data_IF_522755109896
#
_entry.id   IF_522755109896
#
_cell.length_a   1.000
_cell.length_b   1.000
_cell.length_c   1.000
_cell.angle_alpha   90.00
_cell.angle_beta   90.00
_cell.angle_gamma   90.00
#
_symmetry.space_group_name_H-M   'P 1'
#
loop_
_entity.id
_entity.type
_entity.pdbx_description
1 polymer ?
#
# COMPACT_ATOMS: atom_id res chain seq x y z
N UNK A 1 24.71 -6.24 -5.46
CA UNK A 1 23.74 -5.61 -4.52
C UNK A 1 23.49 -4.14 -4.93
N UNK A 2 24.52 -3.48 -4.78
CA UNK A 2 24.33 -1.80 -4.88
C UNK A 2 23.09 -1.55 -6.06
N UNK A 3 23.50 -2.63 -7.42
CA UNK A 3 22.47 -1.99 -8.42
C UNK A 3 21.36 -2.59 -8.27
N UNK A 4 20.91 -3.57 -7.23
CA UNK A 4 19.45 -3.50 -7.10
C UNK A 4 19.05 -2.91 -6.20
N UNK A 5 19.62 -2.62 -5.09
CA UNK A 5 19.49 -1.56 -4.40
C UNK A 5 18.78 0.22 -5.01
N UNK A 6 19.58 0.82 -5.60
CA UNK A 6 19.63 1.61 -6.50
C UNK A 6 18.29 1.75 -7.72
N UNK A 7 18.00 0.14 -8.27
CA UNK A 7 16.96 0.42 -8.81
C UNK A 7 15.83 -0.15 -7.96
N UNK A 8 15.81 -0.29 -6.79
CA UNK A 8 14.01 -0.01 -5.45
C UNK A 8 14.55 0.84 -5.43
N UNK A 9 15.44 2.29 -5.27
CA UNK A 9 14.97 3.53 -4.86
C UNK A 9 14.67 3.78 -6.06
N UNK A 10 14.79 3.80 -7.18
CA UNK A 10 14.06 4.33 -8.52
C UNK A 10 12.79 4.08 -8.90
N UNK A 11 12.50 2.55 -8.81
CA UNK A 11 11.36 2.33 -8.62
C UNK A 11 10.01 3.02 -7.54
N UNK A 12 10.82 3.03 -6.36
CA UNK A 12 10.25 3.12 -5.32
C UNK A 12 9.57 4.93 -5.73
N UNK A 13 10.81 5.59 -5.85
CA UNK A 13 10.45 6.95 -6.25
C UNK A 13 9.22 7.19 -7.44
N UNK A 14 9.17 6.00 -8.91
CA UNK A 14 8.33 5.93 -9.72
C UNK A 14 6.55 5.76 -8.93
N UNK A 15 7.07 4.58 -8.37
CA UNK A 15 5.36 4.62 -7.01
C UNK A 15 4.89 6.07 -6.73
N UNK A 16 5.88 6.56 -5.76
CA UNK A 16 5.40 7.98 -5.38
C UNK A 16 4.94 8.55 -6.43
N UNK A 17 5.58 8.79 -7.05
CA UNK A 17 5.27 10.73 -8.50
C UNK A 17 3.86 9.41 -9.26
N UNK A 18 3.56 8.34 -9.30
CA UNK A 18 2.67 7.78 -9.61
C UNK A 18 1.52 7.87 -8.72
N UNK A 19 1.77 7.49 -7.82
CA UNK A 19 0.59 7.63 -6.58
C UNK A 19 -0.42 6.85 -7.00
N UNK A 20 -0.27 5.62 -7.38
CA UNK A 20 -1.44 4.32 -8.00
C UNK A 20 -0.56 3.26 -8.26
N UNK A 21 0.49 2.95 -7.57
CA UNK A 21 1.28 1.80 -7.64
C UNK A 21 2.20 1.81 -6.52
N UNK A 22 1.89 -0.07 -6.31
CA UNK A 22 2.81 -0.14 -5.47
C UNK A 22 3.82 -1.14 -5.24
N UNK A 23 5.46 -1.22 -4.97
CA UNK A 23 5.94 -1.96 -5.17
C UNK A 23 6.41 -3.00 -4.34
N UNK A 24 6.90 -4.57 -4.45
CA UNK A 24 6.57 -5.99 -4.02
C UNK A 24 8.33 -6.32 -3.71
N UNK A 25 9.17 -5.84 -3.05
CA UNK A 25 10.42 -6.16 -3.49
C UNK A 25 10.79 -7.17 -2.45
N UNK A 26 11.96 -8.29 -3.13
CA UNK A 26 12.10 -9.13 -2.40
C UNK A 26 13.57 -9.37 -1.57
N UNK A 27 13.96 -9.46 -0.11
CA UNK A 27 15.44 -9.16 0.27
C UNK A 27 16.11 -10.29 -0.75
N UNK A 28 17.42 -9.86 -0.75
CA UNK A 28 18.44 -10.64 -1.62
C UNK A 28 18.35 -11.53 -0.81
N UNK A 29 18.72 -12.95 -1.62
CA UNK A 29 19.30 -14.34 -0.79
C UNK A 29 20.05 -14.49 -0.55
N UNK A 30 20.26 -15.42 0.70
CA UNK A 30 21.30 -15.92 1.15
C UNK A 30 21.12 -14.47 2.59
N UNK A 31 20.52 -13.68 2.50
CA UNK A 31 20.89 -12.82 4.00
C UNK A 31 19.91 -13.81 4.82
N UNK A 32 20.08 -13.55 6.38
CA UNK A 32 19.91 -13.96 7.27
C UNK A 32 20.37 -13.30 8.28
N UNK A 33 19.46 -13.26 9.67
CA UNK A 33 19.46 -12.46 10.82
C UNK A 33 19.87 -10.77 10.57
N UNK A 34 20.96 -10.34 11.79
CA UNK A 34 21.21 -8.72 12.09
C UNK A 34 22.02 -8.66 10.35
N UNK A 35 22.06 -9.60 9.45
CA UNK A 35 22.64 -9.19 7.80
C UNK A 35 21.72 -8.61 7.22
N UNK A 36 20.40 -9.30 7.40
CA UNK A 36 18.75 -9.12 6.52
C UNK A 36 18.70 -7.57 7.48
N UNK A 37 18.28 -7.51 8.62
CA UNK A 37 17.76 -6.44 9.32
C UNK A 37 18.99 -4.83 9.20
N UNK A 38 20.33 -5.13 9.12
CA UNK A 38 20.81 -4.41 8.53
C UNK A 38 20.63 -3.88 7.12
N UNK A 39 20.50 -4.52 5.80
CA UNK A 39 20.07 -4.31 4.52
C UNK A 39 18.34 -3.56 4.76
N UNK A 40 17.73 -4.12 5.39
CA UNK A 40 16.59 -3.44 5.19
C UNK A 40 16.51 -1.96 5.84
N UNK A 41 17.36 -1.82 7.09
CA UNK A 41 17.22 -0.87 7.48
C UNK A 41 18.20 0.30 6.70
N UNK A 42 19.39 -0.21 6.23
CA UNK A 42 19.93 0.87 4.84
C UNK A 42 18.60 1.23 3.99
N UNK A 43 17.93 0.28 3.47
CA UNK A 43 16.89 0.54 2.77
C UNK A 43 15.86 1.33 2.63
N UNK A 44 15.08 1.49 4.22
CA UNK A 44 14.75 2.85 5.14
C UNK A 44 14.94 4.29 5.20
N UNK A 45 16.40 3.93 5.38
CA UNK A 45 17.27 5.10 5.74
C UNK A 45 17.77 6.13 4.48
N UNK A 46 17.52 5.66 3.16
CA UNK A 46 17.75 6.23 1.76
C UNK A 46 16.52 7.29 1.26
N UNK A 47 15.46 6.87 1.46
CA UNK A 47 14.61 7.52 1.21
C UNK A 47 13.15 7.68 1.64
N UNK A 48 12.87 8.94 2.74
CA UNK A 48 11.80 8.34 3.79
C UNK A 48 10.44 8.77 3.32
N UNK A 49 10.27 9.78 2.18
CA UNK A 49 9.21 10.14 1.65
C UNK A 49 8.55 8.76 0.32
N UNK A 50 9.32 8.01 0.43
CA UNK A 50 9.33 6.65 -0.56
C UNK A 50 8.68 5.83 -0.06
N UNK A 51 8.90 5.54 1.17
CA UNK A 51 8.87 4.24 1.96
C UNK A 51 7.57 3.74 2.44
N UNK A 52 6.38 4.46 2.01
CA UNK A 52 5.02 4.28 2.05
C UNK A 52 4.97 3.15 0.96
N UNK A 53 5.63 3.24 -0.16
CA UNK A 53 5.15 3.13 -1.48
C UNK A 53 5.79 1.35 -2.07
N UNK A 54 6.19 0.68 -0.77
CA UNK A 54 7.07 -0.37 -0.71
C UNK A 54 7.12 -1.59 0.09
N UNK A 55 7.18 -2.23 0.10
CA UNK A 55 7.03 -4.00 0.96
C UNK A 55 7.96 -4.88 0.73
N UNK A 56 8.94 -5.25 1.59
CA UNK A 56 9.66 -6.14 1.75
C UNK A 56 8.99 -7.87 1.90
N UNK A 57 9.85 -8.67 1.58
CA UNK A 57 9.13 -9.91 1.64
C UNK A 57 10.35 -11.02 1.59
N UNK A 58 10.03 -11.86 3.02
CA UNK A 58 11.29 -12.78 2.81
C UNK A 58 10.37 -13.64 3.44
N UNK A 59 11.27 -15.01 4.02
CA UNK A 59 12.63 -15.70 2.91
C UNK A 59 11.99 -15.97 1.08
N UNK A 60 13.02 -16.71 0.79
CA UNK A 60 13.07 -16.67 -0.77
C UNK A 60 12.16 -18.63 -1.00
N UNK A 61 11.94 -18.24 -1.62
CA UNK A 61 10.21 -19.54 -1.95
C UNK A 61 11.45 -20.71 -2.44
N UNK A 62 10.72 -21.76 -2.63
CA UNK A 62 11.05 -23.33 -3.02
C UNK A 62 9.63 -24.10 -3.50
N UNK A 63 9.67 -24.33 -4.78
CA UNK A 63 8.90 -25.06 -5.32
C UNK A 63 10.13 -26.73 -6.20
N UNK A 64 9.63 -27.83 -5.58
CA UNK A 64 10.71 -29.22 -5.94
C UNK A 64 11.97 -28.35 -5.24
N UNK A 65 13.27 -28.27 -6.49
CA UNK A 65 14.41 -28.35 -6.80
C UNK A 65 14.24 -26.50 -7.05
N UNK A 66 13.35 -25.82 -7.51
CA UNK A 66 13.56 -24.36 -7.70
C UNK A 66 13.77 -23.73 -6.60
N UNK A 67 14.23 -22.75 -6.43
CA UNK A 67 14.29 -21.14 -5.46
C UNK A 67 14.13 -20.49 -6.59
N UNK A 68 12.96 -19.02 -5.89
CA UNK A 68 12.34 -18.65 -6.22
C UNK A 68 12.31 -16.76 -5.67
N UNK A 69 12.54 -15.32 -5.57
CA UNK A 69 11.93 -14.54 -4.99
C UNK A 69 10.21 -14.50 -4.95
N UNK A 70 10.28 -14.55 -3.78
CA UNK A 70 8.25 -14.32 -2.92
C UNK A 70 7.85 -12.93 -3.67
N UNK A 71 8.37 -12.26 -4.55
CA UNK A 71 7.33 -10.56 -5.09
C UNK A 71 6.47 -11.41 -6.03
N UNK A 72 7.18 -12.60 -7.03
CA UNK A 72 5.46 -12.84 -7.67
C UNK A 72 4.60 -13.42 -7.71
N UNK A 73 4.95 -14.57 -6.53
CA UNK A 73 3.65 -15.57 -5.15
C UNK A 73 3.05 -14.15 -4.65
N UNK A 74 3.49 -13.87 -4.36
CA UNK A 74 2.43 -11.77 -3.21
C UNK A 74 2.14 -11.27 -3.96
N UNK A 75 2.73 -10.57 -4.91
CA UNK A 75 1.83 -10.28 -6.12
C UNK A 75 0.88 -10.71 -6.98
N UNK A 76 0.29 -11.70 -7.09
CA UNK A 76 -0.12 -13.01 -7.38
C UNK A 76 -1.06 -13.30 -6.32
N UNK A 77 -1.14 -13.20 -5.49
CA UNK A 77 -1.79 -13.30 -4.00
C UNK A 77 -2.83 -12.15 -4.25
N UNK A 78 -1.77 -10.59 -3.67
CA UNK A 78 -2.74 -9.39 -3.96
C UNK A 78 -3.96 -9.80 -5.15
N UNK A 79 -3.59 -10.13 -6.13
CA UNK A 79 -4.20 -9.79 -7.59
C UNK A 79 -5.87 -10.80 -7.14
N UNK A 80 -5.57 -11.90 -6.07
CA UNK A 80 -6.62 -13.37 -5.85
C UNK A 80 -7.45 -12.80 -4.98
N UNK A 81 -6.66 -11.85 -4.23
CA UNK A 81 -7.49 -11.24 -2.79
C UNK A 81 -8.50 -10.35 -3.06
N UNK A 82 -8.42 -9.32 -4.23
CA UNK A 82 -8.84 -8.26 -4.79
C UNK A 82 -9.84 -9.28 -5.59
N UNK A 83 -9.27 -10.28 -6.31
CA UNK A 83 -10.85 -10.94 -7.46
C UNK A 83 -11.38 -11.66 -6.32
N UNK A 84 -11.48 -12.46 -5.33
CA UNK A 84 -11.93 -13.18 -4.50
C UNK A 84 -13.16 -12.03 -3.73
N UNK A 85 -12.60 -10.98 -3.25
CA UNK A 85 -13.36 -9.49 -2.74
C UNK A 85 -14.05 -8.86 -3.67
N UNK A 86 -13.62 -8.79 -4.54
CA UNK A 86 -14.70 -7.87 -5.62
C UNK A 86 -13.69 -6.41 -6.12
N UNK A 87 -14.50 -5.12 -6.32
CA UNK A 87 -14.17 -4.32 -6.63
C UNK A 87 -13.54 -3.44 -5.55
N UNK A 88 -13.60 -3.35 -4.24
CA UNK A 88 -12.93 -2.80 -3.17
C UNK A 88 -12.19 -3.92 -1.94
N UNK A 89 -11.55 -5.28 -3.12
CA UNK A 89 -10.91 -5.74 -2.40
C UNK A 89 -9.06 -5.76 -1.81
N UNK A 90 -8.74 -4.36 -2.43
CA UNK A 90 -7.55 -3.66 -2.01
C UNK A 90 -7.37 -3.30 -0.56
N UNK A 91 -8.59 -3.03 0.02
CA UNK A 91 -8.96 -2.99 1.70
C UNK A 91 -8.38 -3.89 2.23
N UNK A 92 -8.51 -5.42 2.55
CA UNK A 92 -8.20 -6.29 2.89
C UNK A 92 -6.85 -6.73 2.43
N UNK A 93 -5.93 -7.08 3.59
CA UNK A 93 -4.81 -7.17 4.18
C UNK A 93 -3.97 -8.35 3.21
N UNK A 94 -2.84 -8.37 2.23
CA UNK A 94 -2.52 -9.68 2.12
C UNK A 94 -1.70 -10.57 2.72
N UNK A 95 -2.37 -10.98 4.39
CA UNK A 95 -1.62 -11.44 4.87
C UNK A 95 -2.67 -12.44 5.63
N UNK A 96 -2.15 -13.67 6.56
CA UNK A 96 -2.68 -15.02 6.60
C UNK A 96 -3.26 -15.76 5.88
N UNK A 97 -2.69 -15.35 4.10
CA UNK A 97 -3.20 -16.38 3.28
C UNK A 97 -2.05 -17.30 2.66
N UNK A 98 -2.71 -18.50 2.03
CA UNK A 98 -1.37 -19.21 1.91
C UNK A 98 -0.85 -18.70 0.16
N UNK A 99 0.25 -19.13 -0.10
CA UNK A 99 0.94 -19.27 -1.25
C UNK A 99 0.33 -20.57 -2.44
N UNK A 100 0.41 -19.96 -3.53
CA UNK A 100 -0.22 -21.00 -4.21
C UNK A 100 1.21 -21.85 -4.80
N UNK A 101 1.31 -23.08 -5.39
CA UNK A 101 2.22 -23.65 -5.99
C UNK A 101 4.08 -23.27 -5.33
N UNK A 102 3.54 -23.60 -3.73
CA UNK A 102 5.02 -23.02 -3.20
C UNK A 102 4.79 -24.35 -1.80
N UNK A 103 5.91 -25.04 -2.04
CA UNK A 103 5.74 -26.33 -0.96
C UNK A 103 7.03 -25.24 0.41
N UNK A 104 7.81 -24.87 0.01
CA UNK A 104 8.59 -24.59 1.38
C UNK A 104 9.20 -23.22 1.33
N UNK A 105 9.97 -22.59 2.27
CA UNK A 105 10.63 -21.25 2.03
C UNK A 105 12.41 -21.78 2.10
N UNK A 106 13.19 -21.19 1.74
CA UNK A 106 14.58 -21.04 1.72
C UNK A 106 15.11 -21.22 2.91
N UNK A 107 14.00 -20.53 4.09
CA UNK A 107 14.48 -20.46 4.90
C UNK A 107 13.21 -20.34 5.79
N UNK A 108 12.85 -21.67 7.10
CA UNK A 108 11.90 -21.77 8.03
C UNK A 108 12.41 -20.75 9.34
N UNK A 109 11.46 -20.19 9.45
CA UNK A 109 11.43 -19.00 10.36
C UNK A 109 10.72 -19.76 11.86
N UNK A 110 10.83 -19.43 13.08
CA UNK A 110 10.24 -19.72 13.83
C UNK A 110 9.22 -18.54 14.19
N UNK A 111 7.82 -18.83 14.82
CA UNK A 111 6.74 -17.82 15.07
C UNK A 111 7.90 -16.28 15.87
N UNK A 112 8.56 -16.80 17.00
CA UNK A 112 9.73 -15.67 17.64
C UNK A 112 10.26 -14.78 16.41
N UNK A 113 11.18 -15.39 15.11
CA UNK A 113 11.43 -14.72 14.37
C UNK A 113 10.34 -14.25 13.71
N UNK A 114 9.46 -14.36 13.22
CA UNK A 114 9.22 -13.74 12.43
C UNK A 114 8.04 -12.57 12.95
N UNK A 115 7.97 -12.55 14.23
CA UNK A 115 7.58 -11.79 14.69
C UNK A 115 8.49 -10.35 14.94
N UNK A 116 9.82 -10.82 15.50
CA UNK A 116 10.96 -10.09 15.22
C UNK A 116 11.32 -9.27 13.78
N UNK A 117 11.06 -9.64 12.79
CA UNK A 117 10.99 -9.38 11.32
C UNK A 117 9.92 -8.26 11.34
N UNK A 118 8.17 -8.49 11.20
CA UNK A 118 7.26 -8.39 11.60
C UNK A 118 7.47 -6.68 12.19
N UNK A 119 8.33 -6.34 13.35
CA UNK A 119 8.66 -5.52 13.71
C UNK A 119 9.37 -4.68 13.45
N UNK A 120 10.35 -4.89 12.09
CA UNK A 120 11.48 -4.04 11.58
C UNK A 120 10.94 -3.79 9.97
N UNK A 121 9.37 -4.13 9.65
CA UNK A 121 9.09 -3.99 8.15
C UNK A 121 8.97 -4.76 7.58
N UNK A 122 9.68 -5.90 8.05
CA UNK A 122 9.87 -6.98 6.74
C UNK A 122 8.96 -8.07 6.80
N UNK A 123 7.94 -8.13 5.85
CA UNK A 123 6.76 -9.07 5.66
C UNK A 123 7.24 -10.78 5.94
N UNK A 124 7.41 -11.53 7.37
CA UNK A 124 7.60 -12.46 6.92
C UNK A 124 6.79 -13.66 5.97
N UNK A 125 7.15 -14.49 5.66
CA UNK A 125 6.88 -15.61 4.79
C UNK A 125 7.37 -17.01 5.76
N UNK A 126 5.94 -17.88 6.05
CA UNK A 126 6.06 -18.59 7.35
C UNK A 126 5.60 -20.24 6.47
N UNK A 127 5.83 -21.33 7.06
CA UNK A 127 4.94 -22.58 7.10
C UNK A 127 4.45 -22.87 8.44
N UNK A 128 3.33 -22.90 7.96
CA UNK A 128 2.09 -23.38 9.01
C UNK A 128 1.65 -24.95 8.85
N UNK A 129 1.85 -25.64 10.01
CA UNK A 129 1.18 -27.23 9.39
C UNK A 129 -0.30 -26.93 9.07
N UNK A 130 -0.71 -27.49 8.23
CA UNK A 130 -2.04 -27.98 7.57
C UNK A 130 -2.73 -27.04 7.37
N UNK A 131 -1.41 -25.39 6.95
CA UNK A 131 -2.41 -24.76 5.78
C UNK A 131 -1.09 -24.05 4.95
N UNK A 132 0.39 -25.05 4.98
CA UNK A 132 1.12 -24.74 4.00
C UNK A 132 1.78 -23.39 4.23
N UNK A 133 2.58 -22.86 3.41
CA UNK A 133 3.28 -21.66 2.95
C UNK A 133 2.24 -20.65 3.73
N UNK A 134 2.38 -19.41 3.82
CA UNK A 134 1.56 -18.45 4.28
C UNK A 134 2.27 -16.90 4.20
N UNK A 135 1.94 -15.51 3.65
CA UNK A 135 2.17 -14.54 3.73
C UNK A 135 2.00 -14.34 5.47
N UNK A 136 2.72 -13.78 6.15
CA UNK A 136 2.66 -13.59 7.74
C UNK A 136 2.64 -12.35 8.25
N UNK A 137 3.01 -11.21 6.99
CA UNK A 137 3.30 -9.81 7.04
C UNK A 137 2.38 -8.69 6.15
N UNK A 138 2.07 -7.44 6.65
CA UNK A 138 1.45 -7.04 5.76
C UNK A 138 1.86 -5.30 6.01
N UNK A 139 3.06 -4.99 6.05
CA UNK A 139 3.65 -3.87 6.50
C UNK A 139 4.04 -3.17 5.42
N UNK A 140 4.35 -1.90 5.08
CA UNK A 140 5.40 -1.34 4.09
C UNK A 140 6.65 -0.72 4.91
N UNK A 141 7.22 -0.41 4.29
CA UNK A 141 8.61 0.27 4.96
C UNK A 141 8.80 1.49 5.46
N UNK A 142 6.95 1.99 5.51
CA UNK A 142 7.13 3.60 6.13
C UNK A 142 7.39 3.14 7.95
N UNK A 143 7.87 4.56 8.58
CA UNK A 143 7.46 4.62 10.50
C UNK A 143 6.41 5.24 10.76
N UNK A 144 5.46 5.51 9.71
CA UNK A 144 4.40 6.41 9.70
C UNK A 144 3.45 5.68 9.98
N UNK A 145 2.61 5.80 11.65
CA UNK A 145 1.54 5.00 11.39
C UNK A 145 0.12 4.76 10.55
N UNK A 146 0.32 5.94 10.19
CA UNK A 146 -1.25 5.92 9.10
C UNK A 146 -0.41 5.42 7.57
N UNK A 147 0.87 5.30 7.37
CA UNK A 147 1.35 4.38 5.92
C UNK A 147 1.78 3.14 6.76
N UNK A 148 2.16 2.40 7.51
CA UNK A 148 2.74 1.33 7.89
C UNK A 148 1.97 0.16 7.13
N UNK A 149 0.25 0.18 7.21
CA UNK A 149 0.01 -0.93 6.39
C UNK A 149 0.11 -0.88 5.30
N UNK A 150 -0.07 -2.12 4.00
CA UNK A 150 -0.14 -2.01 2.83
C UNK A 150 -1.34 -1.93 2.02
N UNK A 151 -2.45 -2.48 2.58
CA UNK A 151 -3.81 -1.94 2.52
C UNK A 151 -4.27 -0.32 2.71
N UNK A 152 -3.94 0.03 3.52
CA UNK A 152 -4.27 1.67 3.91
C UNK A 152 -3.46 2.15 2.60
N UNK A 153 -1.91 1.94 2.38
CA UNK A 153 -1.84 2.50 1.22
C UNK A 153 -2.22 2.71 -0.16
N UNK A 154 -2.79 1.17 -0.28
CA UNK A 154 -3.16 0.64 -1.14
C UNK A 154 -4.07 1.10 -1.62
N UNK A 155 -5.12 1.17 -0.59
CA UNK A 155 -6.77 1.58 -0.44
C UNK A 155 -6.52 3.41 -0.77
N UNK A 156 -5.22 3.97 -0.22
CA UNK A 156 -5.44 5.89 -0.47
C UNK A 156 -4.49 5.60 -2.46
N UNK A 157 -3.79 4.88 -2.83
CA UNK A 157 -3.69 5.04 -4.09
C UNK A 157 -4.41 4.42 -5.32
N UNK A 158 -5.42 3.81 -4.73
CA UNK A 158 -6.72 3.19 -6.10
C UNK A 158 -7.68 4.67 -5.08
N UNK A 159 -8.09 5.32 -4.28
CA UNK A 159 -9.27 6.14 -4.67
C UNK A 159 -8.56 7.17 -5.33
N UNK A 160 -7.56 7.52 -4.73
CA UNK A 160 -6.61 8.74 -6.00
C UNK A 160 -6.49 8.72 -7.32
N UNK A 161 -6.42 7.16 -7.60
CA UNK A 161 -6.14 6.52 -9.19
C UNK A 161 -8.01 7.07 -9.78
N UNK A 162 -8.64 6.66 -8.77
CA UNK A 162 -10.20 6.51 -9.44
C UNK A 162 -10.71 8.02 -9.42
N UNK A 163 -10.59 8.60 -8.55
CA UNK A 163 -10.63 10.54 -8.26
C UNK A 163 -10.56 10.91 -9.24
N UNK A 164 -9.20 10.79 -9.82
CA UNK A 164 -8.10 11.72 -11.20
C UNK A 164 -8.60 11.19 -12.50
N UNK A 165 -9.57 9.68 -12.31
CA UNK A 165 -10.59 9.46 -13.27
C UNK A 165 -11.66 9.94 -13.95
N UNK A 166 -11.97 10.04 -12.49
CA UNK A 166 -13.11 10.37 -12.22
C UNK A 166 -13.71 12.06 -12.94
N UNK A 167 -12.14 12.99 -12.75
CA UNK A 167 -12.64 13.87 -12.62
C UNK A 167 -12.00 14.79 -14.45
N UNK A 168 -11.46 13.65 -15.17
CA UNK A 168 -11.23 13.46 -16.46
C UNK A 168 -11.57 14.60 -16.87
N UNK A 169 -13.07 14.69 -16.80
CA UNK A 169 -14.47 15.34 -17.93
C UNK A 169 -13.85 17.12 -17.56
N UNK A 170 -12.71 17.44 -16.47
CA UNK A 170 -13.06 18.58 -16.47
C UNK A 170 -11.95 19.81 -16.64
N UNK A 171 -10.98 18.61 -17.41
CA UNK A 171 -9.56 19.26 -18.62
C UNK A 171 -10.30 20.15 -19.72
N UNK A 172 -9.62 21.52 -20.00
CA UNK A 172 -10.60 22.00 -21.11
C UNK A 172 -12.06 22.79 -20.58
N UNK A 173 -12.67 22.81 -19.45
CA UNK A 173 -14.05 23.39 -18.84
C UNK A 173 -13.42 24.74 -18.45
N UNK A 174 -14.52 25.32 -18.31
CA UNK A 174 -13.77 26.74 -18.13
C UNK A 174 -14.12 27.11 -16.53
N UNK A 175 -12.74 27.76 -15.99
CA UNK A 175 -12.16 27.58 -14.80
C UNK A 175 -13.18 28.40 -13.80
N UNK A 176 -14.24 28.30 -13.60
CA UNK A 176 -15.29 29.47 -12.57
C UNK A 176 -15.63 28.70 -11.35
N UNK A 177 -16.24 29.33 -10.75
CA UNK A 177 -17.19 28.55 -9.25
C UNK A 177 -17.95 27.36 -9.40
N UNK A 178 -18.64 27.46 -10.78
CA UNK A 178 -19.43 26.67 -11.30
C UNK A 178 -19.35 25.38 -11.39
N UNK A 179 -17.60 25.15 -12.26
CA UNK A 179 -17.18 23.81 -12.44
C UNK A 179 -16.62 23.90 -10.61
N UNK A 180 -16.07 24.23 -9.86
CA UNK A 180 -15.64 23.94 -8.57
C UNK A 180 -16.79 23.50 -7.42
N UNK A 181 -18.06 23.34 -7.84
CA UNK A 181 -19.00 23.07 -6.89
C UNK A 181 -19.27 21.93 -7.72
N UNK A 182 -19.37 21.69 -9.08
CA UNK A 182 -19.63 20.52 -9.48
C UNK A 182 -18.51 19.18 -8.94
N UNK A 183 -17.07 19.89 -9.50
CA UNK A 183 -16.34 18.78 -9.07
C UNK A 183 -16.11 18.64 -7.74
N UNK A 184 -16.41 19.66 -6.19
CA UNK A 184 -16.43 19.28 -5.23
C UNK A 184 -18.24 17.87 -5.00
N UNK A 185 -18.89 18.26 -5.59
CA UNK A 185 -20.32 17.47 -5.18
C UNK A 185 -20.10 15.78 -6.21
N UNK A 186 -18.89 15.75 -7.19
CA UNK A 186 -19.07 14.28 -7.65
C UNK A 186 -17.93 13.56 -6.83
N UNK A 187 -16.96 14.45 -6.52
CA UNK A 187 -15.67 13.61 -5.80
C UNK A 187 -16.54 13.54 -3.86
N UNK A 188 -17.51 14.32 -3.52
CA UNK A 188 -18.24 13.73 -2.14
C UNK A 188 -18.99 12.56 -2.77
N UNK A 189 -19.80 12.53 -3.91
CA UNK A 189 -20.33 11.18 -4.10
C UNK A 189 -19.35 10.02 -3.99
N UNK A 190 -18.21 10.41 -4.79
CA UNK A 190 -17.89 9.01 -4.71
C UNK A 190 -17.42 8.35 -3.74
N UNK A 191 -16.37 9.66 -2.63
CA UNK A 191 -15.84 9.56 -1.37
C UNK A 191 -16.93 8.59 -0.36
N UNK A 192 -18.43 8.84 -0.86
CA UNK A 192 -19.76 8.04 0.10
C UNK A 192 -19.79 6.68 -0.59
N UNK A 193 -19.54 6.55 -1.87
CA UNK A 193 -19.53 5.21 -2.26
C UNK A 193 -18.25 3.96 -1.28
N UNK A 194 -16.90 4.63 -1.12
CA UNK A 194 -16.03 4.38 -0.41
C UNK A 194 -16.34 4.11 0.62
N UNK A 195 -17.01 5.03 1.78
CA UNK A 195 -17.10 5.09 2.95
C UNK A 195 -18.54 3.75 2.75
N UNK A 196 -19.71 3.93 2.48
CA UNK A 196 -20.76 2.80 2.32
C UNK A 196 -20.42 1.16 2.03
N UNK A 197 -18.79 1.23 1.23
CA UNK A 197 -18.34 0.18 0.70
C UNK A 197 -17.21 -0.35 2.52
N UNK A 198 -17.37 -0.01 3.30
CA UNK A 198 -16.24 0.26 4.61
C UNK A 198 -14.60 0.65 4.66
N UNK A 199 -14.09 1.42 3.49
CA UNK A 199 -13.04 1.55 3.13
C UNK A 199 -12.85 3.00 3.51
N UNK A 200 -13.82 3.30 4.39
CA UNK A 200 -13.43 4.95 5.18
C UNK A 200 -13.87 4.86 6.69
N UNK A 201 -13.42 5.06 7.45
CA UNK A 201 -13.85 5.47 9.04
C UNK A 201 -13.58 6.42 9.75
N UNK A 202 -14.84 6.87 10.43
CA UNK A 202 -15.14 7.97 11.29
C UNK A 202 -14.05 7.76 12.64
N UNK A 203 -13.54 8.73 13.14
CA UNK A 203 -12.74 8.45 14.49
C UNK A 203 -13.09 9.65 15.56
N UNK A 204 -13.94 9.88 16.48
CA UNK A 204 -14.47 10.82 17.05
C UNK A 204 -14.96 11.96 16.38
N UNK A 205 -15.23 12.96 16.83
CA UNK A 205 -15.90 13.88 16.12
C UNK A 205 -14.89 14.14 14.25
N UNK A 206 -13.85 13.61 14.19
CA UNK A 206 -13.06 13.78 13.10
C UNK A 206 -13.77 12.75 11.53
N UNK A 207 -14.60 13.77 10.13
CA UNK A 207 -14.89 12.67 9.58
C UNK A 207 -14.05 11.53 8.85
N UNK A 208 -14.90 10.68 7.98
CA UNK A 208 -14.43 9.75 7.39
C UNK A 208 -13.59 10.48 6.03
N UNK A 209 -14.40 11.57 5.58
CA UNK A 209 -13.40 12.38 4.44
C UNK A 209 -13.52 13.65 4.60
N UNK A 210 -12.47 15.01 3.96
CA UNK A 210 -13.09 16.40 3.69
C UNK A 210 -12.91 16.37 2.20
N UNK A 211 -13.62 17.16 1.50
CA UNK A 211 -13.34 17.99 -0.12
C UNK A 211 -13.56 19.08 0.50
N UNK A 212 -12.30 20.21 -0.55
CA UNK A 212 -12.51 21.52 -1.00
C UNK A 212 -12.20 21.97 -1.86
N UNK A 213 -12.85 22.41 -2.94
CA UNK A 213 -12.65 23.21 -4.27
C UNK A 213 -13.35 24.32 -4.45
N UNK A 214 -12.46 25.45 -3.86
CA UNK A 214 -13.28 26.61 -3.53
C UNK A 214 -12.54 27.61 -3.94
N UNK A 215 -12.34 28.69 -3.10
CA UNK A 215 -11.58 30.06 -3.73
C UNK A 215 -10.33 30.01 -2.56
N UNK A 216 -10.11 29.53 -1.99
CA UNK A 216 -9.12 29.52 -0.93
C UNK A 216 -7.83 28.99 -1.62
N UNK A 217 -8.86 27.41 -2.27
CA UNK A 217 -7.30 26.75 -2.49
C UNK A 217 -7.18 26.72 -3.88
N UNK A 218 -8.40 27.68 -5.22
CA UNK A 218 -8.05 28.06 -6.40
C UNK A 218 -7.86 29.68 -6.34
N UNK A 219 -6.59 30.01 -6.01
CA UNK A 219 -6.54 31.44 -5.95
C UNK A 219 -6.01 31.98 -7.52
N UNK A 220 -6.43 33.09 -7.19
CA UNK A 220 -6.01 33.67 -8.88
C UNK A 220 -4.76 32.99 -9.56
N UNK A 221 -3.79 32.93 -8.84
CA UNK A 221 -2.45 32.76 -9.51
C UNK A 221 -2.42 30.93 -10.32
N UNK A 222 -3.55 30.22 -9.93
CA UNK A 222 -3.62 28.83 -10.02
C UNK A 222 -4.84 28.67 -11.26
N UNK A 223 -5.88 29.60 -11.89
CA UNK A 223 -6.37 29.91 -12.11
C UNK A 223 -5.70 30.37 -13.24
N UNK A 224 -4.92 31.65 -13.14
CA UNK A 224 -4.16 31.95 -14.35
C UNK A 224 -3.57 30.94 -15.20
N UNK A 225 -2.43 29.99 -14.76
CA UNK A 225 -2.10 28.90 -14.80
C UNK A 225 -2.70 27.59 -15.69
N UNK A 226 -4.37 28.15 -15.41
CA UNK A 226 -5.31 26.83 -15.89
C UNK A 226 -5.54 25.63 -15.11
N UNK A 227 -5.09 26.43 -13.80
CA UNK A 227 -5.56 25.06 -12.89
C UNK A 227 -6.68 24.83 -11.98
N UNK A 228 -7.27 23.58 -11.62
CA UNK A 228 -7.98 23.65 -10.54
C UNK A 228 -7.14 22.93 -9.43
N UNK A 229 -7.61 22.93 -8.65
CA UNK A 229 -7.07 22.30 -7.48
C UNK A 229 -8.04 22.00 -6.39
N UNK A 230 -8.35 20.34 -5.86
CA UNK A 230 -9.17 19.86 -4.93
C UNK A 230 -8.56 19.52 -4.04
N UNK A 231 -8.71 19.79 -2.81
CA UNK A 231 -8.06 19.24 -1.73
C UNK A 231 -8.91 18.37 -0.81
N UNK A 232 -8.30 16.58 -1.11
CA UNK A 232 -9.12 15.77 -0.48
C UNK A 232 -8.42 15.30 1.04
N UNK A 233 -9.13 15.52 1.55
CA UNK A 233 -9.17 14.71 3.09
C UNK A 233 -9.51 13.37 3.43
N UNK A 234 -8.74 11.82 3.64
CA UNK A 234 -9.80 10.49 3.75
C UNK A 234 -8.97 9.85 5.03
N UNK A 235 -9.75 9.25 5.84
CA UNK A 235 -9.76 8.55 6.60
C UNK A 235 -9.62 6.46 6.50
N UNK A 236 -8.49 6.05 5.84
CA UNK A 236 -8.71 5.00 5.64
C UNK A 236 -9.04 3.67 6.55
N UNK A 237 -9.63 2.83 6.46
CA UNK A 237 -9.76 1.21 7.05
C UNK A 237 -8.40 0.93 7.47
N UNK A 238 -7.74 0.68 9.06
CA UNK A 238 -7.08 -0.43 9.37
C UNK A 238 -6.92 -1.13 8.89
N UNK A 239 -6.13 -2.52 9.11
CA UNK A 239 -6.25 -3.96 9.93
C UNK A 239 -5.75 -4.41 11.11
N UNK A 240 -6.31 -5.32 11.97
CA UNK A 240 -6.24 -5.97 13.22
C UNK A 240 -4.92 -6.35 12.97
N UNK A 241 -3.64 -6.27 13.58
CA UNK A 241 -2.69 -6.83 13.86
C UNK A 241 -2.64 -7.96 14.94
N UNK A 242 -3.26 -7.87 16.37
CA UNK A 242 -3.13 -8.05 17.88
C UNK A 242 -4.87 -8.21 17.87
N UNK A 243 -5.34 -9.85 17.93
CA UNK A 243 -6.28 -10.02 19.15
C UNK A 243 -6.44 -10.14 20.51
N UNK A 244 -6.22 -9.24 21.27
CA UNK A 244 -6.28 -9.52 22.67
C UNK A 244 -7.56 -9.89 23.52
N UNK A 245 -8.00 -10.86 24.14
CA UNK A 245 -8.75 -11.97 24.91
C UNK A 245 -8.09 -12.02 26.45
N UNK A 246 -8.96 -10.83 26.78
CA UNK A 246 -8.86 -11.03 28.40
C UNK A 246 -9.78 -12.06 29.25
#
# INVERSE_FOLDING_TARGET
>A
RADVEALYDELLEHCREMNNRFLVMDAPQGLHGGLLERWVRGMRSRHPENRAFGAIYYPWLQSGDECFPPSGSVAGTFARIENEHGTFGVMWPPANVPLRGVTHCEVDLTWAEAGAYADQAINPIVIQSGRGVLIFGARTLSDEPKFQQINTRRVINMIHDQLRRDSEWAVFEVNNPHLWDVLDRDIRYRLEEFSEAGMLVASGDDPQYQVACDRDNNAMIHRDAGQVNVDVMIRPVGTTERVLID
#
